data_IF_156826667568
#
_entry.id   IF_156826667568
#
_cell.length_a   1.000
_cell.length_b   1.000
_cell.length_c   1.000
_cell.angle_alpha   90.00
_cell.angle_beta   90.00
_cell.angle_gamma   90.00
#
_symmetry.space_group_name_H-M   'P 1'
#
loop_
_entity.id
_entity.type
_entity.pdbx_description
1 polymer ?
#
# COMPACT_ATOMS: atom_id res chain seq x y z
N UNK A 1 12.92 -29.72 -18.23
CA UNK A 1 13.66 -29.25 -16.57
C UNK A 1 14.05 -30.28 -15.83
N UNK A 2 14.42 -30.67 -14.99
CA UNK A 2 15.32 -31.44 -13.86
C UNK A 2 14.19 -31.54 -13.23
N UNK A 3 13.52 -32.72 -12.69
CA UNK A 3 12.36 -32.94 -11.75
C UNK A 3 12.21 -32.38 -10.26
N UNK A 4 14.02 -32.00 -10.02
CA UNK A 4 14.43 -31.25 -8.64
C UNK A 4 14.06 -29.98 -8.95
N UNK A 5 14.28 -29.47 -10.09
CA UNK A 5 14.62 -27.87 -10.49
C UNK A 5 12.88 -27.76 -10.21
N UNK A 6 12.10 -28.46 -10.91
CA UNK A 6 10.30 -28.07 -11.09
C UNK A 6 10.15 -27.53 -9.56
N UNK A 7 10.50 -28.83 -8.46
CA UNK A 7 9.80 -29.06 -7.13
C UNK A 7 10.39 -27.94 -6.17
N UNK A 8 11.70 -27.28 -6.79
CA UNK A 8 12.16 -26.01 -5.86
C UNK A 8 11.76 -24.88 -6.00
N UNK A 9 11.55 -25.04 -7.80
CA UNK A 9 10.63 -23.71 -8.05
C UNK A 9 8.89 -23.28 -7.66
N UNK A 10 8.45 -24.97 -7.29
CA UNK A 10 6.63 -24.64 -7.32
C UNK A 10 6.52 -24.65 -5.70
N UNK A 11 7.76 -24.95 -4.50
CA UNK A 11 7.87 -24.79 -3.65
C UNK A 11 7.92 -22.88 -3.23
N UNK A 12 9.04 -22.59 -4.00
CA UNK A 12 9.33 -20.93 -4.23
C UNK A 12 7.75 -20.12 -4.63
N UNK A 13 7.26 -20.55 -5.51
CA UNK A 13 6.21 -19.55 -6.31
C UNK A 13 4.91 -19.93 -5.19
N UNK A 14 4.99 -21.10 -4.31
CA UNK A 14 3.98 -21.41 -3.27
C UNK A 14 3.95 -20.17 -1.96
N UNK A 15 5.44 -20.28 -1.52
CA UNK A 15 5.53 -19.59 -0.85
C UNK A 15 6.61 -17.96 -0.99
N UNK A 16 5.75 -17.72 -2.53
CA UNK A 16 6.42 -16.43 -2.83
C UNK A 16 6.51 -15.22 -2.00
N UNK A 17 5.23 -14.71 -1.06
CA UNK A 17 4.76 -13.75 -0.32
C UNK A 17 5.85 -13.71 0.88
N UNK A 18 6.22 -15.15 1.38
CA UNK A 18 6.86 -15.07 2.64
C UNK A 18 8.34 -14.90 2.12
N UNK A 19 8.71 -14.66 1.03
CA UNK A 19 10.32 -14.72 0.65
C UNK A 19 10.38 -13.11 -0.05
N UNK A 20 9.60 -12.56 -0.13
CA UNK A 20 9.50 -11.21 -0.57
C UNK A 20 8.97 -10.64 0.30
N UNK A 21 8.25 -11.18 1.61
CA UNK A 21 8.02 -10.23 2.90
C UNK A 21 10.26 -10.24 3.35
N UNK A 22 10.43 -10.99 3.49
CA UNK A 22 11.73 -11.17 4.28
C UNK A 22 12.69 -10.58 3.11
N UNK A 23 12.68 -10.46 2.09
CA UNK A 23 13.43 -9.65 1.12
C UNK A 23 13.50 -8.19 1.28
N UNK A 24 12.37 -7.42 1.18
CA UNK A 24 12.00 -6.58 1.74
C UNK A 24 12.42 -6.07 2.92
N UNK A 25 12.09 -6.60 3.97
CA UNK A 25 12.71 -6.79 5.57
C UNK A 25 14.29 -6.83 5.38
N UNK A 26 14.68 -7.51 4.82
CA UNK A 26 16.15 -7.22 4.64
C UNK A 26 17.05 -6.04 4.28
N UNK A 27 16.23 -5.55 3.20
CA UNK A 27 16.42 -4.36 2.58
C UNK A 27 16.11 -3.10 3.34
N UNK A 28 15.47 -3.06 3.92
CA UNK A 28 15.16 -1.88 4.53
C UNK A 28 15.42 -1.51 5.99
N UNK A 29 15.86 -2.81 6.56
CA UNK A 29 16.93 -2.88 7.67
C UNK A 29 18.21 -2.50 7.39
N UNK A 30 18.55 -2.61 6.30
CA UNK A 30 19.79 -2.58 5.79
C UNK A 30 20.43 -0.77 5.43
N UNK A 31 19.42 -0.77 4.43
CA UNK A 31 19.55 1.01 3.77
C UNK A 31 18.93 2.11 4.45
N UNK A 32 18.17 1.51 4.99
CA UNK A 32 17.27 2.66 5.79
C UNK A 32 17.65 2.46 7.67
N UNK A 33 18.76 3.91 8.05
CA UNK A 33 18.67 4.21 9.51
C UNK A 33 17.99 3.56 10.41
N UNK A 34 17.93 3.04 11.71
CA UNK A 34 16.72 3.05 12.66
C UNK A 34 15.84 1.74 12.23
N UNK A 35 15.60 1.47 11.07
CA UNK A 35 14.26 0.37 10.48
C UNK A 35 14.69 -0.92 11.41
N UNK A 36 15.55 -1.22 11.73
CA UNK A 36 15.27 -2.51 12.90
C UNK A 36 14.95 -1.98 14.28
N UNK A 37 13.92 -1.79 14.51
CA UNK A 37 13.37 -1.61 15.34
C UNK A 37 12.10 -2.14 15.99
N UNK A 38 12.06 -2.88 17.46
CA UNK A 38 10.68 -3.62 17.51
C UNK A 38 9.07 -2.88 17.52
N UNK A 39 9.55 -1.37 17.45
CA UNK A 39 8.44 -0.22 17.09
C UNK A 39 7.87 -0.61 16.00
N UNK A 40 8.70 -0.22 14.77
CA UNK A 40 8.43 -0.26 13.28
C UNK A 40 7.69 -1.65 12.98
N UNK A 41 8.37 -2.54 13.44
CA UNK A 41 7.72 -4.04 13.00
C UNK A 41 6.20 -4.34 13.67
N UNK A 42 6.32 -3.50 15.27
CA UNK A 42 5.53 -4.11 15.51
C UNK A 42 3.94 -3.00 14.72
N UNK A 43 4.08 -1.63 14.63
CA UNK A 43 3.46 -1.00 13.65
C UNK A 43 3.10 -1.59 12.33
N UNK A 44 4.09 -2.62 11.39
CA UNK A 44 3.88 -3.09 10.71
C UNK A 44 2.80 -3.82 11.06
N UNK A 45 2.56 -5.36 11.78
CA UNK A 45 1.89 -5.89 12.25
C UNK A 45 -0.11 -4.99 12.69
N UNK A 46 0.13 -4.12 13.26
CA UNK A 46 -0.93 -3.42 13.06
C UNK A 46 -1.67 -3.25 12.20
N UNK A 47 -0.75 -2.39 11.66
CA UNK A 47 -1.57 -1.85 10.00
C UNK A 47 -1.78 -3.01 9.15
N UNK A 48 -1.12 -4.23 9.37
CA UNK A 48 -1.37 -5.40 8.79
C UNK A 48 -2.58 -5.65 9.21
N UNK A 49 -2.93 -5.66 10.69
CA UNK A 49 -4.13 -6.62 11.18
C UNK A 49 -5.26 -5.76 10.56
N UNK A 50 -5.32 -4.43 10.71
CA UNK A 50 -6.51 -3.77 9.82
C UNK A 50 -6.90 -3.88 8.95
N UNK A 51 -5.80 -4.21 7.97
CA UNK A 51 -5.95 -4.28 6.48
C UNK A 51 -6.18 -5.71 6.05
N UNK A 52 -5.81 -6.59 7.05
CA UNK A 52 -6.53 -8.06 6.98
C UNK A 52 -7.98 -8.43 7.30
N UNK A 53 -8.67 -7.61 8.65
CA UNK A 53 -10.10 -7.71 8.67
C UNK A 53 -10.74 -6.77 7.43
N UNK A 54 -10.44 -5.99 6.73
CA UNK A 54 -10.91 -4.82 5.80
C UNK A 54 -11.13 -6.42 4.49
N UNK A 55 -9.99 -6.86 4.46
CA UNK A 55 -9.94 -7.49 3.30
C UNK A 55 -10.90 -8.80 2.79
N UNK A 56 -11.20 -9.35 4.24
CA UNK A 56 -12.34 -10.36 4.64
C UNK A 56 -13.75 -9.16 3.83
N UNK A 57 -14.11 -8.36 4.22
CA UNK A 57 -15.11 -7.88 3.64
C UNK A 57 -14.88 -7.14 2.44
N UNK A 58 -14.02 -6.39 1.62
CA UNK A 58 -13.59 -6.71 0.04
C UNK A 58 -13.92 -8.12 -0.56
N UNK A 59 -13.14 -9.26 -0.02
CA UNK A 59 -13.36 -10.51 -1.03
C UNK A 59 -14.91 -10.43 -0.56
N UNK A 60 -16.14 -10.59 0.36
CA UNK A 60 -17.28 -10.61 0.42
C UNK A 60 -17.70 -9.66 -1.13
N UNK A 61 -17.56 -8.73 -1.00
CA UNK A 61 -18.29 -7.83 -2.03
C UNK A 61 -17.88 -7.95 -3.62
N UNK A 62 -16.78 -7.78 -3.75
CA UNK A 62 -16.37 -8.80 -4.92
C UNK A 62 -16.35 -10.02 -6.03
N UNK A 63 -17.11 -11.04 -4.53
CA UNK A 63 -17.76 -12.43 -4.81
C UNK A 63 -19.49 -12.14 -4.81
N UNK A 64 -19.87 -10.66 -4.68
CA UNK A 64 -21.21 -10.71 -4.44
C UNK A 64 -21.54 -10.05 -6.42
N UNK A 65 -20.71 -9.35 -6.15
CA UNK A 65 -20.51 -8.42 -7.99
C UNK A 65 -20.34 -7.65 -8.00
N UNK A 66 -20.80 -6.63 -7.22
CA UNK A 66 -21.05 -5.40 -6.65
C UNK A 66 -19.88 -4.13 -6.59
N UNK A 67 -18.54 -5.09 -6.41
CA UNK A 67 -17.65 -4.25 -6.58
C UNK A 67 -16.33 -4.31 -8.01
N UNK A 68 -16.00 -3.66 -8.07
CA UNK A 68 -14.76 -3.38 -9.35
C UNK A 68 -13.75 -3.41 -8.69
N UNK A 69 -12.44 -4.09 -9.00
CA UNK A 69 -11.00 -4.11 -8.27
C UNK A 69 -10.87 -2.13 -8.76
N UNK A 70 -10.93 -2.05 -10.16
CA UNK A 70 -10.87 -0.44 -9.98
C UNK A 70 -10.36 0.59 -9.50
N UNK A 71 -11.62 0.42 -7.80
CA UNK A 71 -11.73 1.14 -7.18
C UNK A 71 -10.44 0.83 -6.40
N UNK A 72 -10.22 0.22 -5.87
CA UNK A 72 -9.01 -0.26 -4.86
C UNK A 72 -7.71 0.51 -5.59
N UNK A 73 -7.61 0.33 -6.72
CA UNK A 73 -6.44 1.11 -7.35
C UNK A 73 -6.34 2.52 -7.78
N UNK A 74 -7.62 2.97 -7.75
CA UNK A 74 -7.66 4.94 -7.52
C UNK A 74 -7.69 4.86 -6.11
N UNK A 75 -8.10 4.48 -5.19
CA UNK A 75 -7.88 4.46 -3.65
C UNK A 75 -6.67 4.53 -3.13
N UNK A 76 -5.64 3.66 -3.44
CA UNK A 76 -3.91 3.49 -3.46
C UNK A 76 -3.28 4.88 -4.54
N UNK A 77 -3.89 5.13 -5.91
CA UNK A 77 -2.98 6.14 -6.48
C UNK A 77 -3.51 7.38 -5.57
N UNK A 78 -4.64 7.67 -5.11
CA UNK A 78 -5.08 8.80 -4.42
C UNK A 78 -3.99 8.81 -2.86
N UNK A 79 -3.77 7.70 -2.44
CA UNK A 79 -2.91 7.64 -1.48
C UNK A 79 -1.70 8.05 -1.54
N UNK A 80 -1.12 8.04 -2.38
CA UNK A 80 0.35 7.78 -2.63
C UNK A 80 0.61 9.16 -3.20
N UNK A 81 -0.31 9.92 -4.09
CA UNK A 81 -0.53 11.23 -4.37
C UNK A 81 -0.24 12.09 -3.91
N UNK A 82 -1.10 12.28 -2.30
CA UNK A 82 -1.06 12.53 -0.70
C UNK A 82 0.27 12.17 -0.38
N UNK A 83 0.44 11.17 -0.46
CA UNK A 83 1.46 10.64 0.48
C UNK A 83 3.16 11.85 0.11
N UNK A 84 2.91 11.24 -1.59
CA UNK A 84 4.24 11.83 -2.21
C UNK A 84 4.00 13.72 -1.93
N UNK A 85 3.27 14.20 -1.83
CA UNK A 85 3.19 15.48 -1.46
C UNK A 85 3.42 15.93 0.02
N UNK A 86 3.06 15.10 0.66
CA UNK A 86 2.95 15.84 2.34
C UNK A 86 4.18 15.34 3.15
N UNK A 87 4.64 13.88 2.73
CA UNK A 87 5.99 13.29 3.14
C UNK A 87 7.49 14.36 2.78
N UNK A 88 7.57 14.13 4.29
CA UNK A 88 9.24 15.36 4.01
C UNK A 88 10.53 14.32 4.15
N UNK A 89 10.30 13.29 3.91
CA UNK A 89 11.61 12.35 3.72
C UNK A 89 11.62 11.42 2.37
N UNK A 90 12.41 11.60 1.44
CA UNK A 90 12.67 11.03 0.33
C UNK A 90 12.44 11.38 -0.77
N UNK A 91 11.22 10.94 -2.05
CA UNK A 91 10.49 11.30 -2.62
C UNK A 91 9.68 12.19 -2.68
N UNK A 92 8.98 13.04 -1.55
CA UNK A 92 7.87 13.86 -1.06
C UNK A 92 8.14 15.43 -1.29
N UNK A 93 7.50 15.68 -2.00
CA UNK A 93 7.42 17.06 -2.50
C UNK A 93 7.61 18.01 -1.27
N UNK A 94 7.21 17.65 0.12
CA UNK A 94 7.54 18.13 1.07
C UNK A 94 7.03 18.97 1.45
N UNK A 95 5.84 19.10 1.09
CA UNK A 95 4.66 20.57 1.49
C UNK A 95 3.82 20.64 2.56
N UNK A 96 4.63 22.04 3.64
CA UNK A 96 4.38 21.99 4.72
C UNK A 96 3.49 23.07 4.94
N UNK A 97 1.74 22.62 5.14
CA UNK A 97 1.01 23.90 5.52
C UNK A 97 0.74 24.64 6.95
N UNK A 98 1.21 25.40 6.72
CA UNK A 98 1.36 26.28 8.31
C UNK A 98 -0.06 27.04 8.27
N UNK A 99 -1.01 26.54 9.00
CA UNK A 99 -1.06 25.86 10.48
C UNK A 99 -0.91 24.83 10.09
N UNK A 100 -0.65 23.78 10.87
CA UNK A 100 -0.33 22.28 11.15
C UNK A 100 -1.54 21.45 10.68
N UNK A 101 -2.66 21.90 11.95
CA UNK A 101 -4.09 21.50 11.44
C UNK A 101 -4.79 21.20 10.00
N UNK A 102 -4.29 22.68 9.11
CA UNK A 102 -4.94 22.58 7.67
C UNK A 102 -4.29 21.26 6.88
N UNK A 103 -3.07 20.70 7.33
CA UNK A 103 -2.00 19.43 6.78
C UNK A 103 -3.84 18.15 6.33
N UNK A 104 -4.53 18.04 7.37
CA UNK A 104 -5.35 16.98 7.43
C UNK A 104 -6.67 17.24 5.83
N UNK A 105 -7.13 18.18 5.91
CA UNK A 105 -8.09 18.47 5.48
C UNK A 105 -7.80 19.27 4.31
N UNK A 106 -6.60 19.47 3.82
CA UNK A 106 -6.02 19.76 2.24
C UNK A 106 -5.68 18.00 2.20
N UNK A 107 -4.88 17.44 2.51
CA UNK A 107 -4.84 16.36 2.25
C UNK A 107 -5.70 14.98 1.82
N UNK A 108 -6.79 15.84 2.39
CA UNK A 108 -8.26 14.82 2.33
C UNK A 108 -8.67 15.14 1.36
N UNK A 109 -8.78 16.78 1.17
CA UNK A 109 -9.24 17.20 -0.31
C UNK A 109 -8.73 16.87 -1.71
N UNK A 110 -7.55 16.84 -1.44
CA UNK A 110 -6.42 16.11 -2.66
C UNK A 110 -6.78 14.81 -2.79
N UNK A 111 -6.71 13.94 -2.30
CA UNK A 111 -7.17 12.81 -2.59
C UNK A 111 -8.32 12.06 -2.58
N UNK A 112 -9.21 13.15 -2.07
CA UNK A 112 -10.50 13.17 -3.03
C UNK A 112 -11.09 13.78 -4.19
N UNK A 113 -10.19 14.61 -4.94
CA UNK A 113 -9.67 15.44 -5.94
C UNK A 113 -9.16 14.74 -7.09
N UNK A 114 -7.94 13.85 -6.71
CA UNK A 114 -7.37 12.88 -7.88
C UNK A 114 -8.20 11.79 -7.62
N UNK A 115 -8.67 11.38 -6.21
CA UNK A 115 -9.91 9.77 -6.93
C UNK A 115 -10.94 10.22 -7.38
N UNK A 116 -11.79 11.28 -7.44
CA UNK A 116 -13.11 11.89 -8.35
C UNK A 116 -12.61 12.03 -9.97
N UNK A 117 -11.20 12.24 -9.96
CA UNK A 117 -10.45 13.21 -10.60
C UNK A 117 -10.49 11.72 -11.87
N UNK A 118 -10.16 10.44 -11.51
CA UNK A 118 -9.27 9.33 -12.07
C UNK A 118 -11.07 8.48 -12.16
N UNK A 119 -11.50 8.61 -10.67
CA UNK A 119 -13.01 7.68 -10.88
C UNK A 119 -13.84 8.45 -12.14
N UNK A 120 -13.83 9.57 -12.78
CA UNK A 120 -14.61 10.21 -13.59
C UNK A 120 -14.40 9.35 -14.84
N UNK A 121 -13.04 9.40 -15.34
CA UNK A 121 -12.21 8.96 -16.21
C UNK A 121 -12.49 7.71 -16.59
N UNK A 122 -12.67 6.88 -15.35
CA UNK A 122 -13.00 4.95 -15.50
C UNK A 122 -13.96 4.67 -15.21
N UNK A 123 -14.85 5.30 -15.19
CA UNK A 123 -16.25 5.53 -15.20
C UNK A 123 -17.32 6.74 -16.50
N UNK A 124 -16.04 7.01 -17.51
CA UNK A 124 -16.37 7.40 -18.90
C UNK A 124 -15.81 6.43 -20.44
N UNK A 125 -14.94 5.89 -19.45
CA UNK A 125 -14.49 5.12 -20.21
C UNK A 125 -14.89 3.50 -20.42
#
# INVERSE_FOLDING_TARGET
MNPRTRHSLELVLDNLVWFMLVFVLAVFSLFIPNFFQLGIFANIVEASSVLGVMSIGLALVIIAGHMDLSVESVAALSAMAVGIMFCSSGIGLGVQLHPDWLMVPVSLAIALAAGAAIGVINGLL
#
